data_IF_214587946380
#
_entry.id   IF_214587946380
#
_cell.length_a   1.000
_cell.length_b   1.000
_cell.length_c   1.000
_cell.angle_alpha   90.00
_cell.angle_beta   90.00
_cell.angle_gamma   90.00
#
_symmetry.space_group_name_H-M   'P 1'
#
loop_
_entity.id
_entity.type
_entity.pdbx_description
1 polymer ?
#
# COMPACT_ATOMS: atom_id res chain seq x y z
N UNK A 1 -3.98 5.71 11.92
CA UNK A 1 -5.20 5.29 12.09
C UNK A 1 -5.08 6.30 13.97
N UNK A 2 -6.40 7.23 13.70
CA UNK A 2 -6.67 8.07 14.92
C UNK A 2 -7.10 7.11 15.95
N UNK A 3 -7.19 8.11 16.90
CA UNK A 3 -8.15 7.28 18.06
C UNK A 3 -7.84 6.56 19.07
N UNK A 4 -7.33 6.47 20.19
CA UNK A 4 -7.18 5.92 21.43
C UNK A 4 -5.93 6.86 22.23
N UNK A 5 -6.67 7.27 23.51
CA UNK A 5 -5.48 7.81 24.61
C UNK A 5 -4.32 7.00 24.83
N UNK A 6 -3.42 7.98 24.67
CA UNK A 6 -2.29 7.75 24.06
C UNK A 6 -1.36 7.11 23.06
N UNK A 7 -0.07 6.22 22.99
CA UNK A 7 0.45 5.55 22.00
C UNK A 7 0.05 4.08 21.94
N UNK A 8 -1.22 3.97 21.06
CA UNK A 8 -1.63 2.81 20.53
C UNK A 8 -1.10 1.97 19.44
N UNK A 9 -1.21 1.03 19.37
CA UNK A 9 -0.85 0.25 18.39
C UNK A 9 -1.84 -0.37 17.48
N UNK A 10 -3.14 0.14 17.54
CA UNK A 10 -4.52 0.31 16.48
C UNK A 10 -4.23 -0.66 15.18
N UNK A 11 -4.56 -2.07 15.98
CA UNK A 11 -4.26 -3.11 14.95
C UNK A 11 -4.65 -3.44 14.35
N UNK A 12 -4.99 -3.16 13.21
CA UNK A 12 -5.15 -3.05 11.57
C UNK A 12 -3.58 -3.02 10.69
N UNK A 13 -3.82 -3.40 9.42
CA UNK A 13 -2.86 -3.00 8.52
C UNK A 13 -2.64 -1.73 8.65
N UNK A 14 -1.16 -1.17 8.23
CA UNK A 14 -0.71 0.08 8.05
C UNK A 14 -1.46 0.48 6.58
N UNK A 15 -2.08 1.63 7.27
CA UNK A 15 -2.93 2.27 5.70
C UNK A 15 -2.34 3.94 5.72
N UNK A 16 -2.66 4.32 4.27
CA UNK A 16 -2.60 6.08 4.17
C UNK A 16 -3.75 6.55 5.11
N UNK A 17 -3.54 7.54 5.02
CA UNK A 17 -4.76 8.94 5.38
C UNK A 17 -6.39 8.36 4.30
N UNK A 18 -6.11 7.97 3.68
CA UNK A 18 -7.46 7.26 3.03
C UNK A 18 -7.58 6.20 2.55
N UNK A 19 -6.93 5.30 3.81
CA UNK A 19 -7.16 3.73 3.95
C UNK A 19 -6.45 2.88 2.75
N UNK A 20 -5.41 3.44 2.07
CA UNK A 20 -4.91 2.62 1.38
C UNK A 20 -3.76 2.06 2.02
N UNK A 21 -3.46 0.84 1.69
CA UNK A 21 -2.84 -0.39 2.67
C UNK A 21 -1.47 0.57 2.22
N UNK A 22 -0.38 0.24 3.05
CA UNK A 22 0.67 0.98 2.97
C UNK A 22 2.04 -0.17 2.71
N UNK A 23 1.66 -0.89 3.66
CA UNK A 23 2.63 -2.05 2.67
C UNK A 23 2.31 -3.36 2.23
N UNK A 24 3.03 -3.52 1.09
CA UNK A 24 2.95 -4.60 0.72
C UNK A 24 1.97 -3.98 -0.97
N UNK A 25 0.90 -3.50 -0.63
CA UNK A 25 -0.55 -2.88 -1.67
C UNK A 25 0.33 -2.50 -3.04
N UNK A 26 0.30 -3.18 -4.22
CA UNK A 26 0.49 -2.63 -5.48
C UNK A 26 -0.22 -2.16 -5.96
N UNK A 27 0.20 -0.71 -6.45
CA UNK A 27 -0.47 0.57 -6.69
C UNK A 27 -0.87 0.61 -8.19
N UNK A 28 -0.28 0.07 -9.19
CA UNK A 28 -0.31 -0.02 -10.86
C UNK A 28 -1.21 -0.80 -11.26
N UNK A 29 -2.23 0.02 -11.69
CA UNK A 29 -3.11 -1.00 -12.64
C UNK A 29 -3.50 -1.02 -14.16
N UNK A 30 -2.57 0.10 -14.61
CA UNK A 30 -2.92 0.30 -16.48
C UNK A 30 -2.28 -1.18 -17.10
N UNK A 31 -2.56 -1.83 -17.79
CA UNK A 31 -2.85 -2.99 -18.38
C UNK A 31 -2.15 -2.69 -20.12
N UNK A 32 -2.16 -1.71 -20.43
CA UNK A 32 -2.03 -1.52 -21.61
C UNK A 32 -0.52 -0.99 -21.62
N UNK A 33 0.31 -0.75 -20.77
CA UNK A 33 1.90 -0.42 -20.77
C UNK A 33 2.66 -1.89 -20.31
N UNK A 34 2.00 -2.92 -19.13
CA UNK A 34 1.83 -3.74 -18.76
C UNK A 34 2.86 -5.13 -19.97
N UNK A 35 2.46 -5.01 -21.22
CA UNK A 35 2.72 -5.69 -22.22
C UNK A 35 3.96 -5.47 -22.33
N UNK A 36 4.65 -3.97 -22.61
CA UNK A 36 5.78 -3.87 -22.69
C UNK A 36 6.52 -4.18 -21.95
N UNK A 37 6.63 -4.76 -20.56
CA UNK A 37 7.38 -4.77 -19.31
C UNK A 37 7.89 -5.77 -19.24
N UNK A 38 8.96 -5.76 -19.61
CA UNK A 38 10.12 -7.80 -19.59
C UNK A 38 10.42 -8.37 -17.89
N UNK A 39 10.48 -6.98 -17.21
CA UNK A 39 10.93 -7.64 -15.92
C UNK A 39 10.21 -6.54 -14.67
N UNK A 40 9.76 -6.60 -14.00
CA UNK A 40 9.78 -6.01 -12.48
C UNK A 40 10.75 -5.75 -11.59
N UNK A 41 10.79 -4.88 -11.10
CA UNK A 41 11.30 -4.38 -9.72
C UNK A 41 11.89 -5.34 -9.17
N UNK A 42 13.12 -6.21 -9.06
CA UNK A 42 13.37 -7.18 -7.85
C UNK A 42 13.89 -6.15 -6.33
N UNK A 43 13.95 -6.74 -5.41
CA UNK A 43 14.53 -6.38 -4.43
C UNK A 43 15.93 -5.52 -4.11
#
# INVERSE_FOLDING_TARGET
MGGGEGRTSGGRHPCSPWGQLSKGLKTRTNKTSNKFIVKKRGK
#
